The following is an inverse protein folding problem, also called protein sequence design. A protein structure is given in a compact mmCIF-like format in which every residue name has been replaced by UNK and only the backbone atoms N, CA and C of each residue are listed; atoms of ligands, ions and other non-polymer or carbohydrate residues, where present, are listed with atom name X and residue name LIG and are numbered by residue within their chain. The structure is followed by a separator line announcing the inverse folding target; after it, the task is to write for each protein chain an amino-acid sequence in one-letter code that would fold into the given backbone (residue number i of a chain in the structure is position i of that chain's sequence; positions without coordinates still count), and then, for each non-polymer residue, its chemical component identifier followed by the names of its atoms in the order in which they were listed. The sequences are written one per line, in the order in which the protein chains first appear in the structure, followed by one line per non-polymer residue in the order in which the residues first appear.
data_IF_516236868884
#
_entry.id   IF_516236868884
#
_cell.length_a   1.000
_cell.length_b   1.000
_cell.length_c   1.000
_cell.angle_alpha   90.00
_cell.angle_beta   90.00
_cell.angle_gamma   90.00
#
_symmetry.space_group_name_H-M   'P 1'
#
loop_
_entity.id
_entity.type
_entity.pdbx_description
1 polymer ?
#
# COMPACT_ATOMS: atom_id res chain seq x y z
N UNK A 1 25.76 -15.11 -13.10
CA UNK A 1 25.74 -13.99 -12.40
C UNK A 1 24.58 -13.15 -11.97
N UNK A 2 24.03 -13.93 -10.71
CA UNK A 2 23.23 -13.14 -9.67
C UNK A 2 23.93 -12.47 -8.99
N UNK A 3 23.91 -11.28 -9.22
CA UNK A 3 24.54 -10.22 -8.08
C UNK A 3 24.22 -11.08 -6.66
N UNK A 4 25.16 -11.05 -6.00
CA UNK A 4 25.51 -11.30 -4.82
C UNK A 4 24.97 -11.13 -3.32
N UNK A 5 23.97 -9.68 -3.94
CA UNK A 5 23.20 -9.15 -2.75
C UNK A 5 22.06 -8.68 -2.48
N UNK A 6 20.81 -9.87 -3.64
CA UNK A 6 19.81 -9.16 -4.15
C UNK A 6 19.43 -7.43 -4.08
N UNK A 7 20.21 -6.88 -4.59
CA UNK A 7 20.06 -5.57 -4.24
C UNK A 7 19.37 -5.21 -5.42
N UNK A 8 19.74 -5.99 -6.16
CA UNK A 8 18.72 -5.59 -7.96
C UNK A 8 17.99 -7.21 -8.48
N UNK A 9 17.04 -6.84 -8.88
CA UNK A 9 16.25 -8.29 -9.22
C UNK A 9 14.56 -8.09 -9.29
N UNK A 10 14.00 -9.08 -10.04
CA UNK A 10 12.52 -9.41 -10.78
C UNK A 10 12.24 -10.70 -10.39
N UNK A 11 11.11 -10.75 -10.07
CA UNK A 11 10.21 -11.62 -9.65
C UNK A 11 8.99 -11.95 -9.79
N UNK A 12 8.06 -12.84 -10.54
CA UNK A 12 7.04 -13.08 -11.19
C UNK A 12 6.40 -13.99 -9.76
N UNK A 13 4.95 -13.29 -9.19
CA UNK A 13 4.06 -14.14 -8.64
C UNK A 13 4.62 -14.12 -6.93
N UNK A 14 4.44 -13.05 -6.66
CA UNK A 14 4.81 -12.89 -5.24
C UNK A 14 4.02 -12.18 -3.54
N UNK A 15 4.59 -12.93 -2.17
CA UNK A 15 3.83 -12.76 -1.36
C UNK A 15 4.91 -12.10 -0.51
N UNK A 16 4.91 -11.28 0.38
CA UNK A 16 5.59 -10.73 1.00
C UNK A 16 5.11 -10.14 2.52
N UNK A 17 5.71 -10.55 3.59
CA UNK A 17 5.17 -10.55 4.63
C UNK A 17 6.12 -9.72 5.37
N UNK A 18 6.04 -8.55 6.25
CA UNK A 18 7.23 -8.02 6.79
C UNK A 18 7.04 -8.47 8.40
N UNK A 19 7.94 -8.03 9.28
CA UNK A 19 8.53 -8.15 11.04
C UNK A 19 6.66 -7.49 12.06
N UNK A 20 6.64 -6.65 10.85
CA UNK A 20 5.37 -5.20 11.51
C UNK A 20 4.27 -5.75 11.02
N UNK A 21 3.67 -7.12 10.72
CA UNK A 21 2.23 -7.43 10.25
C UNK A 21 1.72 -6.89 8.86
N UNK A 22 2.70 -6.13 7.79
CA UNK A 22 2.56 -5.93 6.82
C UNK A 22 2.08 -7.01 5.79
N UNK A 23 1.41 -7.11 4.66
CA UNK A 23 1.20 -7.80 3.69
C UNK A 23 0.87 -7.32 2.26
N UNK A 24 1.93 -7.72 1.44
CA UNK A 24 1.85 -7.45 0.20
C UNK A 24 1.65 -8.91 -0.91
N UNK A 25 1.03 -8.62 -1.77
CA UNK A 25 0.98 -9.63 -2.99
C UNK A 25 0.80 -9.30 -4.50
N UNK A 26 1.85 -9.61 -5.20
CA UNK A 26 1.62 -9.01 -6.39
C UNK A 26 1.88 -10.23 -7.79
N UNK A 27 1.27 -9.78 -9.16
CA UNK A 27 1.82 -10.31 -10.08
C UNK A 27 3.14 -10.02 -10.67
N UNK A 28 3.73 -9.47 -10.11
CA UNK A 28 5.42 -9.06 -10.12
C UNK A 28 5.88 -8.49 -9.36
N UNK A 29 7.14 -7.78 -9.00
CA UNK A 29 7.86 -7.17 -8.52
C UNK A 29 9.06 -6.91 -8.89
N UNK A 30 9.84 -5.77 -8.93
CA UNK A 30 11.16 -5.42 -9.24
C UNK A 30 12.00 -4.56 -7.67
N UNK A 31 13.00 -4.79 -7.71
CA UNK A 31 13.88 -4.40 -6.54
C UNK A 31 14.96 -4.15 -7.06
N UNK A 32 14.94 -2.60 -6.96
CA UNK A 32 16.06 -1.65 -7.55
C UNK A 32 17.37 -0.91 -6.68
N UNK A 33 18.35 -0.86 -6.79
CA UNK A 33 19.37 -0.57 -5.51
C UNK A 33 19.76 -1.21 -4.09
N UNK A 34 18.60 -2.09 -4.03
CA UNK A 34 18.50 -2.38 -2.16
C UNK A 34 17.56 -1.56 -1.64
N UNK A 35 16.75 -0.83 -2.38
CA UNK A 35 15.99 0.75 -1.74
C UNK A 35 14.95 0.50 -2.05
N UNK A 36 14.53 0.66 -3.71
CA UNK A 36 13.39 0.35 -3.98
C UNK A 36 12.53 -0.55 -4.30
N UNK A 37 11.42 -1.15 -4.03
CA UNK A 37 10.38 -2.23 -4.34
C UNK A 37 9.36 -2.05 -4.97
N UNK A 38 9.05 -2.19 -6.47
CA UNK A 38 8.06 -1.78 -7.31
C UNK A 38 7.17 -2.91 -7.32
N UNK A 39 5.71 -3.14 -6.93
CA UNK A 39 5.25 -4.06 -7.32
C UNK A 39 4.26 -4.04 -8.01
N UNK A 40 4.00 -4.86 -8.92
CA UNK A 40 2.81 -4.28 -10.08
C UNK A 40 1.62 -5.28 -9.85
N UNK A 41 0.66 -4.35 -9.95
CA UNK A 41 -1.31 -5.26 -10.12
C UNK A 41 -0.91 -5.80 -8.57
N UNK A 42 -0.45 -4.64 -7.59
CA UNK A 42 -0.29 -5.42 -6.55
C UNK A 42 -1.25 -5.39 -5.09
N UNK A 43 -1.57 -5.67 -4.45
CA UNK A 43 -2.39 -5.43 -3.42
C UNK A 43 -1.53 -5.10 -1.61
N UNK A 44 -2.13 -4.43 -0.97
CA UNK A 44 -1.30 -4.41 0.41
C UNK A 44 -2.25 -4.36 1.27
N UNK A 45 -1.93 -4.85 2.62
CA UNK A 45 -2.84 -4.95 3.84
C UNK A 45 -2.27 -5.02 5.19
N UNK A 46 -3.00 -3.91 6.20
CA UNK A 46 -2.06 -4.46 7.57
C UNK A 46 -2.96 -5.66 8.12
N UNK A 47 -3.79 -5.93 7.95
CA UNK A 47 -4.59 -7.02 8.62
C UNK A 47 -4.25 -8.31 8.01
N UNK A 48 -3.76 -8.94 9.06
CA UNK A 48 -3.12 -10.48 8.73
C UNK A 48 -4.82 -11.34 7.86
N UNK A 49 -3.94 -12.12 6.98
CA UNK A 49 -4.74 -12.64 5.83
C UNK A 49 -5.20 -14.03 6.56
N UNK A 50 -6.41 -14.59 6.61
CA UNK A 50 -7.33 -15.18 7.35
C UNK A 50 -6.30 -17.18 6.91
N UNK A 51 -5.69 -17.80 7.59
CA UNK A 51 -5.41 -18.67 7.21
C UNK A 51 -6.29 -19.85 6.52
N UNK A 52 -6.82 -20.14 7.37
CA UNK A 52 -8.39 -20.88 7.61
C UNK A 52 -9.41 -20.97 5.89
N UNK A 53 -9.29 -19.78 5.98
CA UNK A 53 -10.01 -19.30 4.57
C UNK A 53 -9.05 -18.34 3.76
N UNK A 54 -8.24 -18.98 2.62
CA UNK A 54 -6.66 -18.01 2.08
C UNK A 54 -7.52 -16.87 0.59
N UNK A 55 -8.53 -17.74 0.58
CA UNK A 55 -9.86 -17.15 -0.76
C UNK A 55 -10.82 -15.75 -0.27
N UNK A 56 -10.52 -16.06 1.38
CA UNK A 56 -11.62 -14.62 1.68
C UNK A 56 -10.54 -13.19 2.00
N UNK A 57 -11.46 -12.00 1.15
CA UNK A 57 -10.54 -10.89 1.11
C UNK A 57 -10.94 -10.33 2.70
N UNK A 58 -9.05 -10.17 3.23
CA UNK A 58 -9.34 -9.70 4.42
C UNK A 58 -10.28 -8.46 4.98
N UNK A 59 -10.09 -8.32 6.34
CA UNK A 59 -11.08 -6.48 6.64
C UNK A 59 -11.22 -5.17 5.47
N UNK A 60 -10.11 -5.49 5.63
CA UNK A 60 -9.88 -3.99 4.48
C UNK A 60 -8.55 -4.61 3.64
N UNK A 61 -8.46 -3.98 2.27
CA UNK A 61 -7.20 -3.98 1.73
C UNK A 61 -7.16 -3.12 0.37
N UNK A 62 -5.85 -2.73 -0.12
CA UNK A 62 -5.73 -1.47 -1.06
C UNK A 62 -4.97 -2.39 -2.60
N UNK A 63 -5.96 -2.49 -3.35
CA UNK A 63 -5.15 -2.94 -4.65
C UNK A 63 -4.81 -1.68 -5.58
N UNK A 64 -4.23 -1.95 -6.20
CA UNK A 64 -3.52 -0.87 -7.04
C UNK A 64 -2.65 -1.08 -8.18
N UNK A 65 -2.42 -0.49 -9.41
CA UNK A 65 -1.54 -0.59 -10.34
C UNK A 65 -0.31 -0.61 -10.43
N UNK A 66 0.62 -0.01 -9.16
CA UNK A 66 1.47 -0.19 -8.69
C UNK A 66 1.84 0.42 -7.53
N UNK A 67 2.40 -0.41 -6.59
CA UNK A 67 3.01 0.17 -5.21
C UNK A 67 4.38 0.19 -4.91
N UNK A 68 5.00 1.02 -4.39
CA UNK A 68 6.37 1.76 -4.28
C UNK A 68 6.98 1.64 -2.79
N UNK A 69 7.45 0.60 -2.27
CA UNK A 69 7.90 0.62 -1.30
C UNK A 69 9.39 0.91 -1.36
N UNK A 70 9.63 2.24 -0.24
CA UNK A 70 11.15 3.24 -0.93
C UNK A 70 11.59 3.00 0.58
N UNK A 71 12.54 1.84 0.96
CA UNK A 71 12.92 1.73 2.29
C UNK A 71 14.27 2.74 3.08
N UNK A 72 14.14 3.82 1.75
CA UNK A 72 15.43 5.01 2.48
C UNK A 72 14.45 6.10 3.03
N UNK A 73 13.33 6.69 2.13
CA UNK A 73 12.17 7.60 2.02
C UNK A 73 11.12 6.96 3.13
N UNK A 74 11.30 5.73 3.83
CA UNK A 74 10.27 4.87 4.49
C UNK A 74 9.27 5.14 4.36
N UNK A 75 8.41 4.92 3.18
CA UNK A 75 7.28 5.18 2.34
C UNK A 75 6.93 3.97 1.62
N UNK A 76 5.27 4.07 1.50
CA UNK A 76 4.51 3.04 0.35
C UNK A 76 3.71 4.06 -0.07
N UNK A 77 3.98 4.18 -1.46
CA UNK A 77 3.15 4.97 -2.45
C UNK A 77 2.32 3.65 -3.60
N UNK A 78 1.12 4.42 -3.34
CA UNK A 78 -0.07 3.41 -4.56
C UNK A 78 -0.40 4.24 -5.39
N UNK A 79 -0.19 3.74 -6.32
CA UNK A 79 -0.83 4.70 -7.48
C UNK A 79 -1.69 3.52 -8.57
N UNK A 80 -3.23 4.56 -8.82
CA UNK A 80 -4.08 4.00 -9.62
C UNK A 80 -5.07 2.47 -8.66
N UNK A 81 -5.00 3.26 -7.59
CA UNK A 81 -5.68 2.60 -6.05
C UNK A 81 -7.23 2.12 -6.11
N UNK A 82 -7.70 1.46 -5.54
CA UNK A 82 -8.92 0.53 -5.09
C UNK A 82 -9.08 0.33 -3.16
N UNK A 83 -9.42 1.18 -2.60
CA UNK A 83 -9.64 0.88 -1.00
C UNK A 83 -10.83 -0.19 -1.12
N UNK A 84 -10.52 -1.24 -0.45
CA UNK A 84 -11.65 -2.17 -0.33
C UNK A 84 -12.13 -2.54 1.24
N UNK A 85 -13.18 -2.41 1.08
CA UNK A 85 -13.74 -3.17 2.53
C UNK A 85 -14.50 -4.45 2.50
N UNK A 86 -13.96 -5.28 3.12
CA UNK A 86 -14.79 -7.12 3.19
C UNK A 86 -14.69 -7.62 1.77
N UNK A 87 -14.04 -7.14 1.14
CA UNK A 87 -13.71 -7.20 -0.68
C UNK A 87 -14.29 -6.31 -1.57
N UNK A 88 -15.40 -5.31 -1.24
CA UNK A 88 -16.10 -4.24 -1.51
C UNK A 88 -15.52 -3.06 -1.87
N UNK A 89 -15.51 -2.23 -3.16
CA UNK A 89 -14.45 -1.41 -3.27
C UNK A 89 -15.29 -0.06 -2.64
N UNK A 90 -14.84 0.64 -2.03
CA UNK A 90 -15.36 2.06 -1.59
C UNK A 90 -14.74 3.03 -1.74
N UNK A 91 -13.65 3.41 -2.64
CA UNK A 91 -12.94 4.75 -2.61
C UNK A 91 -11.92 4.02 -3.93
N UNK A 92 -11.87 4.89 -4.59
CA UNK A 92 -10.81 4.89 -5.96
C UNK A 92 -9.95 5.78 -5.34
N UNK A 93 -8.69 5.46 -5.36
CA UNK A 93 -7.42 6.59 -4.78
C UNK A 93 -6.09 6.69 -5.86
N UNK A 94 -6.31 7.93 -6.71
CA UNK A 94 -5.78 8.08 -7.99
C UNK A 94 -4.15 8.06 -7.75
N UNK A 95 -3.59 8.26 -6.42
CA UNK A 95 -2.05 8.18 -5.84
C UNK A 95 -2.46 8.58 -4.71
N UNK A 96 -1.87 7.76 -3.59
CA UNK A 96 -1.71 8.30 -2.13
C UNK A 96 -0.28 7.48 -1.69
N UNK A 97 0.01 7.96 -0.66
CA UNK A 97 1.05 7.26 0.22
C UNK A 97 1.41 7.22 1.88
N UNK A 98 2.13 6.49 2.07
CA UNK A 98 1.56 5.94 3.68
C UNK A 98 3.44 5.67 4.18
N UNK A 99 3.37 5.61 5.21
CA UNK A 99 4.52 5.21 6.22
C UNK A 99 4.67 3.61 5.69
N UNK A 100 6.04 3.45 5.91
CA UNK A 100 6.25 2.21 5.75
C UNK A 100 5.98 1.39 7.23
N UNK A 101 6.38 0.27 7.36
CA UNK A 101 5.37 -0.73 8.20
C UNK A 101 6.66 -0.26 9.23
N UNK A 102 8.00 -0.09 9.20
CA UNK A 102 9.01 0.22 9.88
C UNK A 102 9.09 1.51 10.87
N UNK A 103 7.85 2.56 10.58
CA UNK A 103 7.81 3.88 11.21
C UNK A 103 6.82 3.79 11.60
N UNK A 104 6.27 4.21 13.20
CA UNK A 104 5.06 4.12 13.83
C UNK A 104 4.14 5.10 13.57
N UNK A 105 5.13 6.69 12.69
CA UNK A 105 4.32 7.51 12.56
C UNK A 105 5.02 8.50 11.68
N UNK A 106 4.68 8.84 10.46
CA UNK A 106 5.12 9.92 9.86
C UNK A 106 4.30 10.66 9.06
N UNK A 107 4.55 12.19 9.31
CA UNK A 107 3.88 13.22 8.41
C UNK A 107 4.04 13.02 7.25
N UNK A 108 2.71 13.30 6.59
CA UNK A 108 2.68 12.93 5.17
C UNK A 108 1.29 13.52 4.51
N UNK A 109 0.69 12.92 3.28
CA UNK A 109 -0.28 14.05 3.01
C UNK A 109 -1.26 14.36 3.61
N UNK A 110 -2.03 15.37 3.90
CA UNK A 110 -2.80 15.36 4.94
C UNK A 110 -4.41 15.04 4.02
N UNK A 111 -4.68 14.43 5.40
CA UNK A 111 -6.12 13.36 4.43
C UNK A 111 -7.30 14.54 4.65
N UNK A 112 -7.75 14.64 3.54
CA UNK A 112 -9.01 16.28 3.10
C UNK A 112 -9.95 15.62 4.38
N UNK A 113 -10.19 16.62 5.07
CA UNK A 113 -11.44 16.77 6.07
C UNK A 113 -12.42 17.16 5.60
N UNK A 114 -13.48 16.40 6.24
CA UNK A 114 -15.08 16.67 5.92
C UNK A 114 -15.12 17.81 7.25
N UNK A 115 -15.75 19.10 6.48
CA UNK A 115 -16.08 20.27 7.64
C UNK A 115 -17.76 20.62 7.25
N UNK A 116 -18.37 20.58 8.15
CA UNK A 116 -19.85 21.37 8.54
C UNK A 116 -18.98 22.23 8.88
N UNK A 117 -20.18 23.34 8.60
CA UNK A 117 -20.17 24.66 9.36
C UNK A 117 -21.89 24.97 9.03
N UNK A 118 -22.53 25.37 10.01
CA UNK A 118 -23.76 26.14 9.86
C UNK A 118 -24.52 27.09 8.95
N UNK A 119 -23.30 28.00 8.70
CA UNK A 119 -23.23 28.92 7.28
C UNK A 119 -23.35 28.26 6.15
N UNK A 120 -22.19 27.41 5.68
CA UNK A 120 -22.01 27.26 4.69
C UNK A 120 -22.21 25.69 3.99
N UNK A 121 -22.56 24.85 5.11
CA UNK A 121 -23.55 23.59 4.84
C UNK A 121 -21.68 22.51 5.43
N UNK A 122 -22.21 21.29 4.46
CA UNK A 122 -20.99 20.40 4.02
C UNK A 122 -19.57 20.75 3.09
N UNK A 123 -18.88 20.33 3.71
CA UNK A 123 -17.32 21.30 2.53
C UNK A 123 -16.54 20.16 2.90
N UNK A 124 -15.60 20.01 2.11
CA UNK A 124 -14.46 18.87 2.39
C UNK A 124 -13.06 20.16 1.66
N UNK A 125 -12.35 20.17 2.89
CA UNK A 125 -10.97 20.72 3.23
C UNK A 125 -10.00 19.96 2.52
N UNK A 126 -10.00 20.57 1.57
CA UNK A 126 -8.28 19.70 1.03
C UNK A 126 -7.12 20.88 1.68
N UNK A 127 -6.41 19.89 2.26
CA UNK A 127 -5.11 20.71 2.63
C UNK A 127 -4.02 20.98 1.75
#
# INVERSE_FOLDING_TARGET
DITDDFADGFVNALRVETIDKAYFAAESAERMGGVLTTFHNGVYTACEPCEDKPDKAPTWRVKAKKIIWNGEKKTVRFENANFEFFGFPLAYLPAFEIADPTVKRKSGFLIPGIVFNDDLGVGVKIP
#
